data_IF_488515633472
#
_entry.id   IF_488515633472
#
_cell.length_a   1.000
_cell.length_b   1.000
_cell.length_c   1.000
_cell.angle_alpha   90.00
_cell.angle_beta   90.00
_cell.angle_gamma   90.00
#
_symmetry.space_group_name_H-M   'P 1'
#
loop_
_entity.id
_entity.type
_entity.pdbx_description
1 polymer ?
#
# COMPACT_ATOMS: atom_id res chain seq x y z
N UNK A 1 -27.29 25.80 -8.49
CA UNK A 1 -25.57 26.14 -7.97
C UNK A 1 -25.11 24.87 -7.82
N UNK A 2 -24.18 24.25 -8.92
CA UNK A 2 -23.14 22.98 -9.33
C UNK A 2 -22.47 22.87 -8.27
N UNK A 3 -22.95 22.26 -7.05
CA UNK A 3 -21.70 21.47 -6.13
C UNK A 3 -20.81 20.52 -6.93
N UNK A 4 -19.58 20.95 -6.96
CA UNK A 4 -18.26 20.06 -7.70
C UNK A 4 -17.71 19.22 -6.66
N UNK A 5 -18.19 17.70 -7.36
CA UNK A 5 -17.59 16.36 -6.25
C UNK A 5 -16.27 16.96 -5.55
N UNK A 6 -17.05 16.38 -4.40
CA UNK A 6 -15.48 16.22 -3.44
C UNK A 6 -14.30 15.62 -4.05
N UNK A 7 -14.10 14.54 -4.63
CA UNK A 7 -13.24 13.94 -5.38
C UNK A 7 -12.22 15.08 -6.26
N UNK A 8 -13.28 15.90 -7.35
CA UNK A 8 -12.37 17.21 -7.94
C UNK A 8 -11.74 17.84 -7.32
N UNK A 9 -12.92 18.40 -5.90
CA UNK A 9 -11.59 19.64 -5.47
C UNK A 9 -10.34 19.16 -4.85
N UNK A 10 -10.41 17.76 -4.12
CA UNK A 10 -9.12 16.92 -3.68
C UNK A 10 -8.30 16.77 -4.20
N UNK A 11 -8.18 16.66 -5.87
CA UNK A 11 -7.29 16.01 -6.44
C UNK A 11 -6.81 17.97 -7.27
N UNK A 12 -6.82 18.97 -7.24
CA UNK A 12 -6.76 20.12 -7.12
C UNK A 12 -6.30 20.76 -6.09
N UNK A 13 -5.95 20.33 -5.00
CA UNK A 13 -5.39 20.44 -3.98
C UNK A 13 -3.92 19.99 -3.82
N UNK A 14 -4.01 18.50 -4.63
CA UNK A 14 -2.77 17.82 -4.75
C UNK A 14 -2.04 18.16 -5.83
N UNK A 15 -2.04 18.53 -6.39
CA UNK A 15 -1.69 19.15 -7.89
C UNK A 15 -0.31 20.81 -7.36
N UNK A 16 -0.10 20.87 -6.15
CA UNK A 16 0.28 21.75 -5.91
C UNK A 16 0.78 21.45 -4.21
N UNK A 17 0.62 20.71 -4.11
CA UNK A 17 1.58 20.01 -2.63
C UNK A 17 1.22 18.63 -1.47
N UNK A 18 2.59 18.33 -1.54
CA UNK A 18 2.92 17.26 -1.01
C UNK A 18 1.84 16.14 -0.50
N UNK A 19 2.14 14.86 -0.07
CA UNK A 19 1.38 13.67 -0.08
C UNK A 19 0.78 13.27 1.25
N UNK A 20 0.37 14.56 1.51
CA UNK A 20 -0.96 14.67 3.00
C UNK A 20 -1.27 12.84 3.16
N UNK A 21 -0.63 11.91 3.85
CA UNK A 21 0.07 10.75 3.83
C UNK A 21 -1.74 10.03 4.04
N UNK A 22 -3.08 10.78 3.78
CA UNK A 22 -4.04 9.66 4.30
C UNK A 22 -4.79 9.70 2.51
N UNK A 23 -4.80 7.92 2.31
CA UNK A 23 -5.00 7.44 1.14
C UNK A 23 -6.69 7.66 0.94
N UNK A 24 -7.31 8.43 -0.34
CA UNK A 24 -8.35 8.93 -0.87
C UNK A 24 -9.49 7.70 -0.83
N UNK A 25 -8.97 6.31 -0.27
CA UNK A 25 -9.94 5.42 -0.84
C UNK A 25 -9.17 4.18 0.17
N UNK A 26 -9.94 3.32 0.93
CA UNK A 26 -9.80 2.48 2.25
C UNK A 26 -9.09 1.31 1.34
N UNK A 27 -10.10 0.82 0.24
CA UNK A 27 -9.88 -0.20 -0.55
C UNK A 27 -10.33 0.15 -2.17
N UNK A 28 -9.15 0.15 -3.15
CA UNK A 28 -10.02 -0.29 -4.20
C UNK A 28 -10.13 -1.88 -4.98
N UNK A 29 -10.99 -1.80 -6.21
CA UNK A 29 -10.84 -3.10 -6.58
C UNK A 29 -10.63 -3.37 -7.84
N UNK A 30 -9.66 -4.81 -8.48
CA UNK A 30 -9.37 -4.77 -9.72
C UNK A 30 -9.51 -6.21 -9.76
N UNK A 31 -10.55 -5.89 -10.91
CA UNK A 31 -11.26 -6.76 -11.61
C UNK A 31 -11.62 -7.33 -13.25
N UNK A 32 -12.30 -8.48 -13.83
CA UNK A 32 -12.47 -8.38 -15.22
C UNK A 32 -13.80 -8.14 -15.08
N UNK A 33 -14.58 -7.53 -16.34
CA UNK A 33 -15.59 -7.16 -16.55
C UNK A 33 -16.65 -8.44 -16.21
N UNK A 34 -16.28 -9.37 -16.48
CA UNK A 34 -17.16 -10.97 -16.32
C UNK A 34 -17.27 -10.71 -14.94
N UNK A 35 -16.84 -9.90 -13.93
CA UNK A 35 -16.81 -10.46 -12.54
C UNK A 35 -17.25 -9.48 -11.92
N UNK A 36 -17.73 -8.39 -12.94
CA UNK A 36 -18.91 -6.71 -12.24
C UNK A 36 -19.55 -7.30 -11.77
N UNK A 37 -20.88 -8.29 -11.90
CA UNK A 37 -21.68 -8.44 -10.86
C UNK A 37 -21.72 -9.18 -9.33
N UNK A 38 -20.51 -9.54 -9.57
CA UNK A 38 -19.89 -10.44 -8.29
C UNK A 38 -19.24 -8.66 -7.31
N UNK A 39 -18.48 -8.21 -8.05
CA UNK A 39 -17.47 -7.02 -7.32
C UNK A 39 -19.02 -5.80 -6.80
N UNK A 40 -19.82 -5.92 -7.90
CA UNK A 40 -20.81 -4.75 -7.50
C UNK A 40 -21.27 -5.33 -6.13
N UNK A 41 -21.70 -6.33 -5.82
CA UNK A 41 -22.85 -6.96 -4.61
C UNK A 41 -21.18 -7.36 -3.68
N UNK A 42 -20.62 -7.29 -3.12
CA UNK A 42 -19.17 -7.33 -2.48
C UNK A 42 -19.06 -6.07 -2.12
N UNK A 43 -18.48 -5.12 -2.92
CA UNK A 43 -18.66 -3.57 -2.57
C UNK A 43 -19.60 -3.15 -1.73
N UNK A 44 -21.01 -3.26 -2.24
CA UNK A 44 -22.51 -3.00 -1.62
C UNK A 44 -22.04 -3.38 -0.02
N UNK A 45 -22.11 -4.95 -0.05
CA UNK A 45 -21.94 -5.26 1.54
C UNK A 45 -21.15 -5.10 2.27
N UNK A 46 -19.56 -4.56 1.49
CA UNK A 46 -18.47 -4.36 2.52
C UNK A 46 -18.63 -2.73 3.04
N UNK A 47 -18.85 -1.79 2.08
CA UNK A 47 -19.33 -0.01 2.67
C UNK A 47 -20.22 -0.57 3.53
N UNK A 48 -21.55 -1.05 3.49
CA UNK A 48 -22.67 -1.02 4.21
C UNK A 48 -22.55 -1.66 5.69
N UNK A 49 -20.97 -3.03 5.78
CA UNK A 49 -21.09 -2.94 7.00
C UNK A 49 -20.09 -2.37 7.80
N UNK A 50 -19.44 -1.92 6.83
CA UNK A 50 -17.61 -1.59 7.40
C UNK A 50 -17.56 0.46 7.35
N UNK A 51 -18.27 0.78 6.42
CA UNK A 51 -18.32 2.00 6.49
C UNK A 51 -17.08 2.74 5.56
N UNK A 52 -16.77 1.52 4.61
CA UNK A 52 -15.37 1.93 4.22
C UNK A 52 -15.42 3.19 2.38
N UNK A 53 -14.30 3.35 2.35
CA UNK A 53 -14.56 4.21 1.05
C UNK A 53 -13.85 3.62 0.21
N UNK A 54 -14.54 2.70 -0.55
CA UNK A 54 -14.29 1.46 -1.69
C UNK A 54 -13.94 2.33 -3.24
N UNK A 55 -13.58 2.11 -4.08
CA UNK A 55 -13.16 2.31 -5.45
C UNK A 55 -13.45 1.37 -6.29
N UNK A 56 -14.64 1.53 -7.34
CA UNK A 56 -14.00 0.54 -8.36
C UNK A 56 -14.83 1.36 -9.62
N UNK A 57 -13.56 0.58 -11.00
CA UNK A 57 -14.32 1.58 -11.82
C UNK A 57 -15.15 1.84 -12.16
N UNK A 58 -15.79 1.09 -12.26
CA UNK A 58 -17.51 1.22 -13.30
C UNK A 58 -18.60 2.40 -12.38
N UNK A 59 -18.26 2.74 -11.35
CA UNK A 59 -19.18 4.19 -10.54
C UNK A 59 -18.18 5.14 -10.45
N UNK A 60 -16.81 4.74 -10.05
CA UNK A 60 -16.01 6.08 -9.95
C UNK A 60 -14.91 6.26 -11.09
N UNK A 61 -14.40 5.85 -11.72
CA UNK A 61 -14.06 6.20 -13.11
C UNK A 61 -14.80 7.14 -13.99
N UNK A 62 -13.76 8.58 -14.12
CA UNK A 62 -13.92 9.08 -15.31
C UNK A 62 -12.60 9.57 -16.30
N UNK A 63 -13.20 9.65 -17.14
CA UNK A 63 -11.89 10.10 -18.45
C UNK A 63 -11.24 8.01 -18.60
N UNK A 64 -9.87 8.56 -19.15
CA UNK A 64 -8.79 7.12 -19.61
C UNK A 64 -8.80 6.18 -18.48
N UNK A 65 -8.99 4.64 -19.18
CA UNK A 65 -8.90 3.81 -18.25
C UNK A 65 -7.43 3.48 -17.75
N UNK A 66 -6.21 3.95 -18.34
CA UNK A 66 -5.01 4.13 -17.57
C UNK A 66 -4.98 5.60 -16.75
N UNK A 67 -5.31 6.29 -16.41
CA UNK A 67 -5.44 6.87 -15.55
C UNK A 67 -6.36 6.82 -14.27
N UNK A 68 -7.06 6.07 -14.44
CA UNK A 68 -8.07 6.20 -13.86
C UNK A 68 -7.64 4.76 -12.58
N UNK A 69 -6.69 3.75 -13.42
CA UNK A 69 -6.23 2.45 -13.03
C UNK A 69 -5.08 2.97 -11.98
N UNK A 70 -3.93 4.10 -12.20
CA UNK A 70 -3.08 4.07 -11.83
C UNK A 70 -3.25 4.99 -10.55
N UNK A 71 -4.29 5.94 -10.46
CA UNK A 71 -4.74 6.40 -9.85
C UNK A 71 -5.58 5.90 -8.32
N UNK A 72 -6.40 4.80 -8.63
CA UNK A 72 -6.79 4.23 -7.55
C UNK A 72 -6.11 3.22 -7.27
N UNK A 73 -5.42 2.84 -7.78
CA UNK A 73 -4.13 1.99 -6.82
C UNK A 73 -3.38 2.63 -6.33
N UNK A 74 -2.73 3.93 -6.57
CA UNK A 74 -2.11 5.06 -5.92
C UNK A 74 -2.58 5.56 -4.50
N UNK A 75 -4.19 5.60 -4.74
CA UNK A 75 -5.13 6.36 -3.74
C UNK A 75 -5.83 5.43 -2.57
N UNK A 76 -5.83 4.41 -2.85
CA UNK A 76 -6.00 3.45 -2.03
C UNK A 76 -5.01 2.69 -0.77
N UNK A 77 -5.30 2.22 0.05
CA UNK A 77 -4.32 1.83 1.48
C UNK A 77 -4.10 0.53 0.56
N UNK A 78 -5.58 -0.69 0.82
CA UNK A 78 -5.27 -1.95 0.35
C UNK A 78 -6.00 -1.92 -1.08
N UNK A 79 -5.43 -2.72 -2.28
CA UNK A 79 -6.15 -3.66 -3.29
C UNK A 79 -6.42 -4.69 -3.53
N UNK A 80 -8.00 -4.84 -3.63
CA UNK A 80 -8.40 -6.65 -3.71
C UNK A 80 -8.20 -6.36 -5.40
N UNK A 81 -7.70 -7.57 -5.45
CA UNK A 81 -7.67 -8.31 -6.63
C UNK A 81 -8.70 -9.49 -6.89
N UNK A 82 -9.39 -9.47 -7.97
CA UNK A 82 -10.47 -10.50 -8.05
C UNK A 82 -9.87 -11.27 -9.01
N UNK A 83 -9.49 -12.34 -9.22
CA UNK A 83 -8.42 -13.56 -9.56
C UNK A 83 -9.72 -14.20 -10.33
N UNK A 84 -10.28 -14.01 -11.64
CA UNK A 84 -10.80 -15.25 -12.32
C UNK A 84 -10.27 -15.90 -13.72
N UNK A 85 -10.44 -16.94 -14.49
CA UNK A 85 -9.54 -16.90 -15.23
C UNK A 85 -9.89 -15.89 -17.01
N UNK A 86 -10.67 -15.31 -16.69
CA UNK A 86 -11.17 -14.13 -17.54
C UNK A 86 -9.71 -13.05 -17.19
N UNK A 87 -9.71 -12.62 -16.33
CA UNK A 87 -8.52 -12.01 -15.37
C UNK A 87 -7.47 -12.31 -15.82
N UNK A 88 -6.59 -13.61 -16.03
CA UNK A 88 -5.55 -13.76 -16.22
C UNK A 88 -5.47 -13.94 -17.89
N UNK A 89 -6.50 -13.42 -18.27
CA UNK A 89 -6.29 -13.90 -19.72
C UNK A 89 -6.16 -12.54 -20.23
N UNK A 90 -6.14 -11.54 -19.83
CA UNK A 90 -6.68 -9.88 -19.91
C UNK A 90 -5.25 -9.58 -19.20
N UNK A 91 -4.72 -9.02 -20.39
CA UNK A 91 -3.07 -8.07 -20.37
C UNK A 91 -3.46 -6.56 -19.82
N UNK A 92 -4.19 -5.86 -19.54
CA UNK A 92 -4.57 -4.60 -18.96
C UNK A 92 -4.70 -4.92 -17.04
N UNK A 93 -5.31 -6.12 -17.19
CA UNK A 93 -5.22 -7.12 -15.39
C UNK A 93 -4.35 -7.14 -15.22
N UNK A 94 -3.23 -8.01 -15.93
CA UNK A 94 -1.96 -8.54 -15.36
C UNK A 94 -1.09 -6.82 -15.49
N UNK A 95 -1.20 -6.02 -16.05
CA UNK A 95 -0.36 -4.69 -15.71
C UNK A 95 -1.30 -3.97 -14.23
N UNK A 96 -2.09 -3.98 -14.39
CA UNK A 96 -2.93 -3.46 -12.81
C UNK A 96 -2.51 -4.76 -11.42
N UNK A 97 -2.51 -5.35 -11.76
CA UNK A 97 -1.73 -6.70 -11.02
C UNK A 97 -0.42 -6.25 -10.40
N UNK A 98 -0.05 -6.14 -11.40
CA UNK A 98 2.12 -5.80 -11.34
C UNK A 98 2.30 -4.33 -10.55
N UNK A 99 1.16 -3.21 -11.29
CA UNK A 99 1.63 -2.35 -10.38
C UNK A 99 0.57 -2.28 -8.81
N UNK A 100 -0.32 -2.95 -8.72
CA UNK A 100 -0.66 -3.31 -6.98
C UNK A 100 0.51 -3.82 -6.52
N UNK A 101 0.88 -5.16 -6.72
CA UNK A 101 1.83 -5.53 -6.18
C UNK A 101 3.53 -4.62 -5.66
N UNK A 102 3.96 -3.62 -7.04
CA UNK A 102 4.95 -2.79 -6.50
C UNK A 102 5.17 -2.03 -5.96
N UNK A 103 2.97 -1.06 -5.63
CA UNK A 103 2.87 0.14 -5.01
C UNK A 103 2.96 -0.57 -3.23
N UNK A 104 2.28 -2.28 -2.94
CA UNK A 104 2.31 -2.52 -1.98
C UNK A 104 3.92 -2.89 -1.56
N UNK A 105 4.79 -3.24 -2.17
CA UNK A 105 6.76 -3.61 -1.58
C UNK A 105 6.90 -1.88 -1.38
N UNK A 106 6.80 -1.23 -2.39
CA UNK A 106 7.55 0.49 -2.78
C UNK A 106 6.75 1.11 -1.50
N UNK A 107 5.89 1.12 -1.45
CA UNK A 107 4.80 2.42 -0.58
C UNK A 107 4.20 2.03 0.70
N UNK A 108 4.46 0.28 1.02
CA UNK A 108 4.02 -0.31 1.86
C UNK A 108 2.40 -0.88 2.08
N UNK A 109 1.84 -0.17 0.99
CA UNK A 109 0.41 -0.55 0.46
C UNK A 109 -0.11 -1.83 0.88
N UNK A 110 -1.74 -2.58 0.84
CA UNK A 110 -1.63 -3.92 0.68
C UNK A 110 -2.40 -4.39 -0.73
N UNK A 111 -1.93 -5.43 -0.86
CA UNK A 111 -2.54 -6.04 -2.33
C UNK A 111 -3.11 -7.33 -1.95
N UNK A 112 -4.29 -8.09 -2.08
CA UNK A 112 -5.39 -8.61 -1.53
C UNK A 112 -5.35 -9.75 -2.61
N UNK A 113 -5.06 -10.81 -3.17
CA UNK A 113 -5.41 -11.91 -4.24
C UNK A 113 -6.25 -12.31 -3.62
N UNK A 114 -7.51 -12.25 -4.63
CA UNK A 114 -8.95 -13.64 -4.56
C UNK A 114 -8.95 -14.28 -5.59
N UNK A 115 -8.90 -15.50 -5.45
CA UNK A 115 -9.21 -16.20 -6.42
C UNK A 115 -10.12 -16.84 -6.34
N UNK A 116 -11.25 -16.69 -7.13
CA UNK A 116 -12.56 -16.58 -7.64
C UNK A 116 -12.84 -18.42 -7.79
N UNK A 117 -12.38 -18.94 -8.85
CA UNK A 117 -11.75 -20.05 -9.88
C UNK A 117 -10.76 -20.58 -9.48
N UNK A 118 -10.82 -21.57 -9.42
CA UNK A 118 -9.61 -22.25 -9.49
C UNK A 118 -8.99 -22.13 -10.63
N UNK A 119 -8.19 -21.41 -10.99
CA UNK A 119 -7.34 -20.98 -11.93
C UNK A 119 -5.73 -20.82 -11.74
N UNK A 120 -4.94 -21.09 -12.73
CA UNK A 120 -2.95 -21.32 -12.50
C UNK A 120 -2.72 -20.21 -12.03
N UNK A 121 -1.87 -20.17 -11.12
CA UNK A 121 -1.84 -19.22 -10.14
C UNK A 121 -0.70 -18.58 -11.20
N UNK A 122 -0.32 -16.76 -11.62
CA UNK A 122 0.75 -16.63 -12.01
C UNK A 122 1.77 -16.54 -11.09
N UNK A 123 3.30 -16.67 -11.77
CA UNK A 123 4.40 -16.61 -10.59
C UNK A 123 4.42 -15.73 -10.46
N UNK A 124 3.78 -14.21 -10.51
CA UNK A 124 3.87 -13.11 -10.31
C UNK A 124 3.08 -12.94 -8.75
N UNK A 125 2.32 -14.21 -8.26
CA UNK A 125 1.68 -14.29 -7.39
C UNK A 125 2.35 -15.29 -5.82
N UNK A 126 3.21 -15.88 -6.70
CA UNK A 126 3.90 -17.10 -5.75
C UNK A 126 4.41 -16.33 -4.34
N UNK A 127 4.95 -15.43 -4.41
CA UNK A 127 5.46 -14.27 -3.36
C UNK A 127 4.21 -14.08 -2.23
N UNK A 128 3.26 -13.99 -2.91
CA UNK A 128 1.89 -12.69 -2.09
C UNK A 128 0.77 -13.99 -2.16
N UNK A 129 0.18 -13.98 -0.62
CA UNK A 129 -0.76 -14.53 0.07
C UNK A 129 -2.14 -14.61 -0.92
N UNK A 130 -2.29 -15.65 -1.52
CA UNK A 130 -3.51 -15.53 -2.21
C UNK A 130 -4.93 -16.67 -1.43
N UNK A 131 -5.78 -15.38 -1.46
CA UNK A 131 -7.14 -16.72 -0.81
C UNK A 131 -8.36 -16.62 -1.68
N UNK A 132 -8.22 -18.11 -1.70
CA UNK A 132 -9.34 -19.16 -2.63
C UNK A 132 -10.91 -18.38 -1.81
N UNK A 133 -11.49 -18.33 -2.63
CA UNK A 133 -13.18 -17.52 -2.22
C UNK A 133 -14.00 -18.05 -3.02
N UNK A 134 -15.13 -18.81 -2.89
CA UNK A 134 -16.10 -19.51 -3.57
C UNK A 134 -16.95 -18.48 -3.81
N UNK A 135 -17.45 -18.35 -5.29
CA UNK A 135 -18.43 -17.65 -5.84
C UNK A 135 -19.77 -17.60 -4.67
N UNK A 136 -20.41 -16.65 -3.73
CA UNK A 136 -21.28 -16.58 -3.13
C UNK A 136 -21.97 -15.63 -2.58
N UNK A 137 -23.19 -15.42 -2.54
CA UNK A 137 -24.01 -14.22 -2.46
C UNK A 137 -23.71 -13.86 -0.40
N UNK A 138 -23.32 -14.05 0.09
CA UNK A 138 -22.78 -14.61 1.71
C UNK A 138 -21.09 -13.89 1.42
N UNK A 139 -21.25 -12.52 1.54
CA UNK A 139 -19.98 -11.64 1.88
C UNK A 139 -19.17 -11.58 2.89
N UNK A 140 -19.90 -12.13 3.91
CA UNK A 140 -19.31 -11.83 5.41
C UNK A 140 -17.72 -12.38 5.66
N UNK A 141 -17.20 -13.90 4.06
CA UNK A 141 -15.91 -14.30 4.26
C UNK A 141 -14.57 -13.35 3.70
N UNK A 142 -15.43 -12.83 3.08
CA UNK A 142 -14.75 -11.41 2.03
C UNK A 142 -14.44 -10.31 2.80
N UNK A 143 -15.52 -9.41 3.69
CA UNK A 143 -15.85 -8.60 4.46
C UNK A 143 -14.77 -8.66 5.25
N UNK A 144 -14.67 -10.31 6.28
CA UNK A 144 -13.68 -10.53 7.37
C UNK A 144 -12.18 -10.52 6.55
N UNK A 145 -12.15 -10.72 5.66
CA UNK A 145 -10.73 -10.80 4.98
C UNK A 145 -10.39 -9.57 4.69
N UNK A 146 -11.08 -8.28 4.37
CA UNK A 146 -10.62 -7.18 3.79
C UNK A 146 -10.49 -6.33 5.20
N UNK A 147 -11.21 -6.56 6.13
CA UNK A 147 -10.94 -5.96 7.11
C UNK A 147 -9.98 -6.23 8.00
N UNK A 148 -9.48 -7.65 8.33
CA UNK A 148 -8.13 -7.90 8.53
C UNK A 148 -7.07 -7.56 7.69
N UNK A 149 -7.49 -7.44 6.84
CA UNK A 149 -5.90 -7.12 5.65
C UNK A 149 -5.62 -5.50 6.02
N UNK A 150 -7.07 -4.92 5.67
CA UNK A 150 -6.80 -3.26 6.11
C UNK A 150 -6.65 -2.99 7.36
N UNK A 151 -6.80 -3.39 8.56
CA UNK A 151 -6.48 -3.46 9.65
C UNK A 151 -4.85 -3.63 9.73
N UNK A 152 -4.42 -4.71 9.40
CA UNK A 152 -3.07 -4.97 9.28
C UNK A 152 -1.82 -3.90 8.72
N UNK A 153 -2.34 -3.12 7.34
CA UNK A 153 -1.89 -2.42 6.14
C UNK A 153 -1.67 -0.92 7.25
N UNK A 154 -2.72 -0.93 7.70
CA UNK A 154 -2.70 0.30 8.28
C UNK A 154 -1.98 0.55 9.65
N UNK A 155 -2.17 -0.31 10.67
CA UNK A 155 -0.99 -0.35 11.74
C UNK A 155 0.17 -0.37 10.92
N UNK A 156 1.08 -0.96 9.44
CA UNK A 156 2.22 -0.97 9.28
C UNK A 156 2.31 0.48 8.94
N UNK A 157 1.40 1.06 8.20
CA UNK A 157 1.90 2.00 7.90
C UNK A 157 2.11 3.34 8.63
N UNK A 158 1.00 3.32 10.11
CA UNK A 158 1.46 3.87 11.39
C UNK A 158 2.93 3.81 11.97
N UNK A 159 2.69 2.55 12.16
CA UNK A 159 4.28 2.36 12.70
C UNK A 159 5.87 3.06 11.70
N UNK A 160 5.63 2.70 10.13
CA UNK A 160 6.48 3.81 9.54
C UNK A 160 6.44 5.39 10.12
N UNK A 161 5.21 5.69 9.87
CA UNK A 161 5.37 7.16 9.77
C UNK A 161 5.62 7.44 11.13
N UNK A 162 5.80 7.03 12.76
CA UNK A 162 6.09 7.06 13.72
C UNK A 162 8.04 6.97 13.78
N UNK A 163 8.61 5.79 13.38
CA UNK A 163 9.47 5.93 13.40
C UNK A 163 9.79 7.46 12.55
N UNK A 164 9.36 7.62 11.20
CA UNK A 164 9.90 8.59 10.61
C UNK A 164 10.10 9.46 11.29
N UNK A 165 9.22 9.97 11.72
CA UNK A 165 8.62 11.03 13.03
C UNK A 165 9.76 11.55 14.15
N UNK A 166 10.24 10.16 14.21
CA UNK A 166 11.05 10.34 15.66
C UNK A 166 12.23 10.81 15.35
N UNK A 167 12.80 10.07 13.81
CA UNK A 167 14.19 10.01 13.20
C UNK A 167 14.51 11.48 12.37
N UNK A 168 13.55 12.53 12.52
CA UNK A 168 13.18 13.80 11.83
C UNK A 168 13.77 14.72 13.17
N UNK A 169 12.29 14.23 14.10
CA UNK A 169 13.18 14.48 15.60
C UNK A 169 14.23 15.05 16.50
N UNK A 170 15.01 13.48 16.65
CA UNK A 170 16.22 13.01 16.69
C UNK A 170 17.17 14.04 15.60
N UNK A 171 17.03 14.17 14.39
CA UNK A 171 18.54 14.74 13.80
C UNK A 171 18.06 16.26 14.01
N UNK A 172 16.78 16.90 14.26
CA UNK A 172 16.81 18.15 14.70
C UNK A 172 17.36 18.50 16.02
N UNK A 173 16.99 17.56 16.95
CA UNK A 173 17.66 17.28 18.52
C UNK A 173 18.99 17.78 18.06
N UNK A 174 19.84 17.15 17.53
CA UNK A 174 21.22 17.10 17.40
C UNK A 174 21.47 18.13 16.57
N UNK A 175 20.77 18.29 15.63
CA UNK A 175 21.15 19.92 14.54
C UNK A 175 21.32 21.44 15.67
N UNK A 176 20.32 21.00 16.64
CA UNK A 176 19.93 22.17 17.80
C UNK A 176 21.43 22.32 18.84
N UNK A 177 21.39 20.95 18.97
CA UNK A 177 22.72 20.77 19.86
C UNK A 177 24.10 20.98 19.29
N UNK A 178 24.56 20.83 17.97
CA UNK A 178 24.97 21.55 17.25
C UNK A 178 25.27 22.67 17.01
N UNK A 179 24.49 23.24 16.49
CA UNK A 179 24.11 24.95 16.80
C UNK A 179 24.57 25.53 17.93
N UNK A 180 24.18 25.16 18.63
CA UNK A 180 24.74 25.50 20.33
C UNK A 180 26.05 25.95 20.93
N UNK A 181 26.37 24.45 20.03
CA UNK A 181 27.97 23.87 20.21
C UNK A 181 28.58 25.10 19.61
N UNK A 182 28.20 25.73 18.60
CA UNK A 182 28.87 26.75 17.42
C UNK A 182 28.61 28.19 17.83
N UNK A 183 28.94 28.16 19.19
CA UNK A 183 29.04 29.90 19.42
C UNK A 183 31.01 30.09 19.04
N UNK A 184 31.09 31.39 17.84
CA UNK A 184 32.71 31.01 17.20
C UNK A 184 33.57 31.92 18.56
N UNK A 185 34.46 30.78 18.53
CA UNK A 185 35.89 31.22 19.22
C UNK A 185 36.50 31.39 18.19
N UNK A 186 37.38 31.45 17.84
CA UNK A 186 38.83 32.32 16.51
C UNK A 186 39.01 31.00 16.29
N UNK A 187 39.50 30.43 15.12
CA UNK A 187 40.76 29.44 14.55
C UNK A 187 40.44 28.39 15.23
N UNK A 188 39.88 27.59 13.55
CA UNK A 188 40.94 26.66 13.10
C UNK A 188 40.05 25.15 12.32
N UNK A 189 40.37 25.45 11.17
CA UNK A 189 39.95 24.73 9.74
C UNK A 189 40.44 23.01 9.98
N UNK A 190 39.63 21.95 9.81
CA UNK A 190 39.99 20.40 10.04
C UNK A 190 38.36 20.20 9.92
N UNK A 191 38.65 20.04 8.42
CA UNK A 191 37.22 18.60 7.42
C UNK A 191 37.53 17.80 8.54
N UNK A 192 36.28 17.12 9.09
CA UNK A 192 36.62 15.87 10.21
C UNK A 192 35.78 14.91 8.89
N UNK A 193 36.58 14.13 8.61
CA UNK A 193 36.09 12.96 7.96
C UNK A 193 34.82 11.67 8.31
N UNK A 194 35.08 11.88 9.58
CA UNK A 194 33.91 11.19 10.72
C UNK A 194 32.49 11.14 10.19
N UNK A 195 32.16 12.50 9.87
CA UNK A 195 30.53 12.63 9.85
C UNK A 195 30.29 11.76 8.32
N UNK A 196 30.70 11.61 7.28
CA UNK A 196 30.76 10.85 6.37
C UNK A 196 30.70 9.35 6.56
N UNK A 197 31.36 8.62 7.62
CA UNK A 197 31.25 7.21 7.68
C UNK A 197 30.04 6.76 8.65
N UNK A 198 29.16 8.04 9.34
CA UNK A 198 27.86 7.94 10.03
C UNK A 198 26.81 7.69 9.47
N UNK A 199 26.96 8.54 8.31
CA UNK A 199 25.60 8.23 7.53
C UNK A 199 25.45 7.33 6.08
N UNK A 200 26.67 6.52 5.93
CA UNK A 200 26.37 5.12 5.31
C UNK A 200 26.14 3.81 6.22
N UNK A 201 26.61 4.28 7.56
CA UNK A 201 26.37 3.05 8.71
C UNK A 201 24.75 2.91 8.42
N UNK A 202 24.55 4.01 8.77
CA UNK A 202 23.00 4.14 9.30
C UNK A 202 22.06 3.39 7.95
N UNK A 203 22.36 3.83 7.05
CA UNK A 203 21.45 3.25 5.17
C UNK A 203 21.68 2.13 5.20
N UNK A 204 23.04 1.65 5.20
CA UNK A 204 23.06 -0.09 5.86
C UNK A 204 22.47 -0.69 6.55
N UNK A 205 22.35 -0.37 7.69
CA UNK A 205 22.01 -0.72 8.99
C UNK A 205 20.16 -0.75 8.45
N UNK A 206 19.48 0.15 8.10
CA UNK A 206 18.01 -0.34 7.77
C UNK A 206 18.04 -1.08 6.68
N UNK A 207 18.86 -1.04 5.77
CA UNK A 207 18.41 -1.91 4.72
C UNK A 207 18.31 -3.33 5.42
N UNK A 208 19.68 -3.77 6.01
CA UNK A 208 19.93 -4.83 6.63
C UNK A 208 18.85 -5.27 7.69
N UNK A 209 18.17 -4.05 8.57
CA UNK A 209 17.17 -4.48 9.13
C UNK A 209 15.75 -4.97 8.53
N UNK A 210 15.42 -4.02 7.11
CA UNK A 210 14.31 -4.41 6.17
C UNK A 210 14.53 -5.64 5.86
N UNK A 211 15.72 -6.29 5.32
CA UNK A 211 16.04 -7.67 4.66
C UNK A 211 15.61 -8.66 5.96
N UNK A 212 16.21 -8.96 7.34
CA UNK A 212 16.09 -9.50 7.94
C UNK A 212 14.93 -9.76 8.70
N UNK A 213 14.47 -8.63 8.79
CA UNK A 213 12.72 -8.33 9.37
C UNK A 213 11.84 -8.87 7.80
N UNK A 214 11.75 -9.12 6.35
CA UNK A 214 11.34 -9.91 5.52
C UNK A 214 11.71 -11.19 5.97
N UNK A 215 12.92 -11.80 6.27
CA UNK A 215 13.31 -12.97 5.76
C UNK A 215 12.54 -13.63 7.06
N UNK A 216 12.59 -12.67 8.53
CA UNK A 216 11.61 -13.36 9.44
C UNK A 216 10.17 -13.47 9.48
N UNK A 217 9.68 -12.99 8.66
CA UNK A 217 7.79 -12.85 8.27
C UNK A 217 8.23 -13.80 7.32
N UNK A 218 9.05 -14.43 6.26
CA UNK A 218 8.72 -15.57 5.55
C UNK A 218 8.81 -17.00 6.25
N UNK A 219 9.90 -16.71 7.24
CA UNK A 219 10.02 -18.24 7.55
C UNK A 219 8.92 -18.21 8.87
N UNK A 220 8.06 -17.81 9.69
CA UNK A 220 7.22 -17.85 10.45
C UNK A 220 5.78 -18.53 9.78
N UNK A 221 6.25 -18.57 8.65
CA UNK A 221 4.53 -19.07 8.05
C UNK A 221 5.15 -20.82 7.53
N UNK A 222 6.15 -21.66 7.74
CA UNK A 222 6.03 -22.98 8.12
C UNK A 222 5.71 -23.60 8.52
N UNK A 223 4.38 -24.50 8.40
CA UNK A 223 4.01 -25.60 9.31
C UNK A 223 5.27 -26.59 9.18
N UNK A 224 5.75 -27.03 10.96
CA UNK A 224 6.42 -27.82 11.07
C UNK A 224 5.61 -29.27 10.76
N UNK A 225 6.39 -30.08 9.78
CA UNK A 225 6.27 -31.28 9.53
C UNK A 225 6.64 -32.16 10.65
N UNK A 226 5.81 -33.07 11.19
CA UNK A 226 5.97 -33.73 12.23
C UNK A 226 6.18 -35.17 10.45
N UNK A 227 7.01 -35.87 10.80
CA UNK A 227 7.61 -37.04 10.43
C UNK A 227 8.92 -37.08 11.04
#
# INVERSE_FOLDING_TARGET
MSTIPDHIQREADRATGEATGDHLYDVTFIYHDKDLDFVVQAVRYIEQQQGLRIYYRHRDSSGPILNNMVYSIQNSCITVAIISQNFLEDTLRDYELQLAILTAVKHGQGCLPILLDNCRIPATLETIETHKYCRSTEFKGLNSLVKVHLSNVRRRLELQRTMYTQGETAERTVADVHRQSCFPHPLSQRVDTQALKGMIIHEVWYLLFLIVFHIKMVTRGLPEGKG
#
